data_IF_311232163420
#
_entry.id   IF_311232163420
#
_cell.length_a   1.000
_cell.length_b   1.000
_cell.length_c   1.000
_cell.angle_alpha   90.00
_cell.angle_beta   90.00
_cell.angle_gamma   90.00
#
_symmetry.space_group_name_H-M   'P 1'
#
loop_
_entity.id
_entity.type
_entity.pdbx_description
1 polymer ?
#
# COMPACT_ATOMS: atom_id res chain seq x y z
N UNK A 1 18.43 9.56 8.74
CA UNK A 1 17.14 9.65 7.10
C UNK A 1 17.62 11.43 7.58
N UNK A 2 18.16 11.88 5.87
CA UNK A 2 18.07 13.44 6.13
C UNK A 2 18.09 13.90 4.72
N UNK A 3 16.68 14.90 4.51
CA UNK A 3 16.42 15.16 3.20
C UNK A 3 15.45 14.11 2.58
N UNK A 4 14.65 13.41 3.29
CA UNK A 4 13.73 12.27 2.89
C UNK A 4 14.89 11.16 2.15
N UNK A 5 16.06 10.87 2.14
CA UNK A 5 16.92 10.05 1.91
C UNK A 5 17.34 9.47 3.10
N UNK A 6 17.50 8.22 3.45
CA UNK A 6 18.53 6.99 4.07
C UNK A 6 20.21 6.55 3.23
N UNK A 7 21.02 6.93 3.84
CA UNK A 7 21.93 6.17 3.82
C UNK A 7 23.64 5.62 4.37
N UNK A 8 24.36 4.92 4.27
CA UNK A 8 24.81 4.25 4.92
C UNK A 8 26.30 5.01 5.08
N UNK A 9 27.04 4.62 5.69
CA UNK A 9 28.56 5.50 6.52
C UNK A 9 29.13 6.22 5.57
N UNK A 10 29.31 5.75 4.16
CA UNK A 10 29.64 6.44 3.03
C UNK A 10 28.87 6.90 1.72
N UNK A 11 27.42 7.15 2.04
CA UNK A 11 26.42 7.86 1.67
C UNK A 11 25.90 7.43 0.82
N UNK A 12 26.31 5.76 0.53
CA UNK A 12 25.47 5.14 -0.31
C UNK A 12 23.64 5.24 -0.06
N UNK A 13 22.76 4.88 -1.09
CA UNK A 13 21.29 4.51 -0.84
C UNK A 13 21.24 3.44 0.25
N UNK A 14 20.27 3.37 1.58
CA UNK A 14 20.13 2.19 2.29
C UNK A 14 18.81 2.40 2.74
N UNK A 15 18.31 1.64 2.29
CA UNK A 15 16.87 1.69 2.21
C UNK A 15 15.78 2.99 1.45
N UNK A 16 14.78 2.32 1.70
CA UNK A 16 13.63 4.25 1.45
C UNK A 16 13.01 4.34 2.84
N UNK A 17 12.53 5.58 2.66
CA UNK A 17 11.95 6.37 3.70
C UNK A 17 10.05 6.65 3.34
N UNK A 18 9.66 5.74 1.92
CA UNK A 18 8.25 5.83 1.07
C UNK A 18 7.37 4.85 2.03
N UNK A 19 6.30 5.82 2.51
CA UNK A 19 5.11 4.78 2.96
C UNK A 19 4.41 4.15 1.71
N UNK A 20 3.62 3.24 1.65
CA UNK A 20 2.72 2.51 0.74
C UNK A 20 1.66 3.49 0.49
N UNK A 21 1.07 4.42 1.05
CA UNK A 21 0.25 5.64 1.06
C UNK A 21 0.98 6.57 -0.04
N UNK A 22 2.42 6.72 0.50
CA UNK A 22 2.79 7.72 -0.47
C UNK A 22 3.48 7.00 -1.75
N UNK A 23 4.13 5.69 -1.79
CA UNK A 23 3.74 5.78 -2.88
C UNK A 23 2.46 4.90 -4.14
N UNK A 24 1.56 4.80 -3.46
CA UNK A 24 0.09 4.61 -4.29
C UNK A 24 0.14 6.33 -4.49
N UNK A 25 -0.27 7.17 -3.98
CA UNK A 25 -0.30 8.62 -4.41
C UNK A 25 0.33 8.97 -5.34
N UNK A 26 2.05 9.02 -5.29
CA UNK A 26 2.47 9.11 -6.50
C UNK A 26 2.50 8.09 -7.64
N UNK A 27 2.07 7.24 -7.77
CA UNK A 27 1.38 6.05 -8.74
C UNK A 27 0.50 7.08 -9.58
N UNK A 28 -0.91 7.14 -8.51
CA UNK A 28 -1.72 7.97 -9.23
C UNK A 28 -1.46 8.93 -9.69
N UNK A 29 -0.53 9.76 -9.44
CA UNK A 29 -0.03 11.26 -9.63
C UNK A 29 0.98 10.91 -10.76
N UNK A 30 1.16 10.18 -11.22
CA UNK A 30 2.01 9.48 -12.53
C UNK A 30 1.06 9.36 -13.40
N UNK A 31 -0.69 9.57 -13.34
CA UNK A 31 -1.71 8.71 -14.22
C UNK A 31 -1.59 7.44 -13.81
N UNK A 32 -1.23 6.67 -13.92
CA UNK A 32 -1.57 4.92 -13.50
C UNK A 32 -3.18 4.88 -12.82
N UNK A 33 -3.68 3.69 -13.57
CA UNK A 33 -5.59 3.59 -13.61
C UNK A 33 -5.23 3.23 -12.07
N UNK A 34 -6.57 3.27 -11.23
CA UNK A 34 -6.32 3.00 -9.47
C UNK A 34 -6.60 1.24 -9.39
N UNK A 35 -6.86 0.68 -10.44
CA UNK A 35 -6.88 -0.48 -10.54
C UNK A 35 -5.58 -1.87 -10.97
N UNK A 36 -4.72 -0.53 -11.27
CA UNK A 36 -3.24 -1.14 -11.49
C UNK A 36 -2.84 -1.01 -10.50
N UNK A 37 -2.92 0.47 -9.53
CA UNK A 37 -2.35 0.56 -8.37
C UNK A 37 -2.34 -0.05 -7.38
N UNK A 38 -4.03 -0.74 -7.19
CA UNK A 38 -4.08 -1.53 -6.31
C UNK A 38 -3.75 -3.13 -6.71
N UNK A 39 -3.79 -3.94 -7.85
CA UNK A 39 -2.93 -4.66 -8.53
C UNK A 39 -1.57 -4.46 -7.70
N UNK A 40 -0.34 -3.30 -8.00
CA UNK A 40 0.69 -2.88 -7.50
C UNK A 40 0.87 -3.13 -6.29
N UNK A 41 -0.09 -2.72 -5.34
CA UNK A 41 0.53 -2.72 -4.29
C UNK A 41 -0.27 -3.42 -3.41
N UNK A 42 -1.06 -4.90 -3.93
CA UNK A 42 -1.83 -5.63 -2.80
C UNK A 42 -1.86 -7.36 -4.04
N UNK A 43 -2.77 -7.15 -5.09
CA UNK A 43 -2.90 -8.12 -6.12
C UNK A 43 -1.21 -8.87 -6.35
N UNK A 44 -0.76 -8.27 -7.08
CA UNK A 44 0.67 -8.45 -7.59
C UNK A 44 1.89 -9.21 -6.52
N UNK A 45 1.95 -8.51 -5.16
CA UNK A 45 2.88 -9.14 -4.34
C UNK A 45 2.03 -10.43 -3.87
N UNK A 46 0.73 -10.38 -3.52
CA UNK A 46 0.21 -11.69 -2.90
C UNK A 46 0.50 -12.80 -3.94
N UNK A 47 0.27 -12.62 -5.42
CA UNK A 47 0.56 -13.64 -6.54
C UNK A 47 1.95 -14.13 -6.10
N UNK A 48 3.20 -13.22 -6.17
CA UNK A 48 3.95 -13.33 -6.00
C UNK A 48 4.51 -14.37 -4.99
N UNK A 49 3.94 -13.91 -3.92
CA UNK A 49 4.41 -14.90 -1.95
C UNK A 49 3.46 -15.94 -2.10
N UNK A 50 2.27 -16.52 -3.25
CA UNK A 50 1.36 -17.39 -3.13
C UNK A 50 0.22 -17.30 -2.18
N UNK A 51 -0.01 -16.31 -1.46
CA UNK A 51 -1.25 -15.96 -0.39
C UNK A 51 -2.34 -15.25 -1.14
N UNK A 52 -2.79 -15.36 -2.83
CA UNK A 52 -3.73 -14.52 -2.79
C UNK A 52 -4.82 -14.86 -3.02
N UNK A 53 -4.82 -16.53 -2.53
CA UNK A 53 -6.43 -17.21 -1.87
C UNK A 53 -6.99 -16.85 -0.16
N UNK A 54 -5.85 -15.91 0.19
CA UNK A 54 -5.99 -15.26 1.18
C UNK A 54 -6.13 -13.76 1.41
N UNK A 55 -5.38 -12.77 0.48
CA UNK A 55 -5.36 -11.75 0.57
C UNK A 55 -4.85 -10.95 -1.12
N UNK A 56 -5.19 -9.56 -1.18
CA UNK A 56 -4.79 -9.12 -2.75
C UNK A 56 -5.71 -8.68 -3.40
N UNK A 57 -6.56 -9.44 -2.98
CA UNK A 57 -8.31 -8.48 -4.07
C UNK A 57 -9.47 -8.84 -2.75
N UNK A 58 -10.56 -7.85 -3.04
CA UNK A 58 -11.52 -7.83 -2.35
C UNK A 58 -12.69 -8.69 -3.15
N UNK A 59 -12.60 -10.09 -2.65
CA UNK A 59 -13.58 -11.21 -2.95
C UNK A 59 -13.78 -12.04 -1.82
N UNK A 60 -15.27 -12.63 -1.84
CA UNK A 60 -15.48 -13.48 -0.73
C UNK A 60 -14.72 -15.01 -0.53
N UNK A 61 -14.85 -14.91 0.87
CA UNK A 61 -13.66 -15.78 1.68
C UNK A 61 -12.15 -15.61 1.34
N UNK A 62 -12.03 -13.90 1.38
CA UNK A 62 -10.61 -14.23 1.54
C UNK A 62 -10.77 -13.08 2.86
N UNK A 63 -9.49 -13.02 3.84
CA UNK A 63 -9.55 -11.99 4.66
C UNK A 63 -9.77 -10.59 4.92
N UNK A 64 -10.55 -10.01 5.53
CA UNK A 64 -10.92 -8.68 5.11
C UNK A 64 -10.06 -7.65 5.41
N UNK A 65 -8.83 -7.87 5.04
CA UNK A 65 -8.00 -6.87 5.23
C UNK A 65 -8.00 -5.76 4.31
N UNK A 66 -8.79 -4.37 4.58
CA UNK A 66 -8.86 -3.61 3.41
C UNK A 66 -8.18 -2.26 4.16
N UNK A 67 -7.67 -1.26 2.80
CA UNK A 67 -7.55 0.18 3.29
C UNK A 67 -8.58 1.05 2.61
N UNK A 68 -8.71 2.14 2.83
CA UNK A 68 -10.02 2.73 2.13
C UNK A 68 -9.33 4.12 2.02
N UNK A 69 -9.55 4.63 1.00
CA UNK A 69 -8.47 5.91 0.43
C UNK A 69 -9.66 6.91 -0.15
N UNK A 70 -9.03 8.15 0.17
CA UNK A 70 -9.80 9.38 -0.40
C UNK A 70 -9.73 9.34 -1.77
N UNK A 71 -10.16 10.80 -2.65
CA UNK A 71 -9.41 11.21 -3.78
C UNK A 71 -7.95 11.30 -4.00
N UNK A 72 -7.59 11.58 -2.61
CA UNK A 72 -6.16 12.75 -2.52
C UNK A 72 -5.54 11.58 -2.17
N UNK A 73 -5.77 10.18 -2.07
CA UNK A 73 -5.27 9.17 -1.40
C UNK A 73 -4.50 9.21 -0.33
N UNK A 74 -5.79 9.87 0.59
CA UNK A 74 -5.22 10.11 2.03
C UNK A 74 -5.80 8.40 2.97
N UNK A 75 -5.46 8.15 3.73
CA UNK A 75 -5.91 6.55 4.51
C UNK A 75 -7.48 7.21 5.01
N UNK A 76 -8.51 7.05 5.08
CA UNK A 76 -10.10 6.86 5.67
C UNK A 76 -10.27 5.92 6.84
N UNK A 77 -9.98 4.29 6.58
CA UNK A 77 -10.18 3.66 7.06
C UNK A 77 -9.23 2.43 6.79
N UNK A 78 -8.64 1.57 7.95
CA UNK A 78 -7.74 0.27 7.46
C UNK A 78 -9.05 -0.71 8.07
N UNK A 79 -8.98 -1.80 7.64
CA UNK A 79 -9.67 -2.98 8.40
C UNK A 79 -8.33 -3.94 8.34
N UNK A 80 -8.00 -5.05 9.51
CA UNK A 80 -6.99 -6.39 9.13
C UNK A 80 -7.95 -7.25 10.42
N UNK A 81 -8.17 -8.19 9.60
CA UNK A 81 -8.81 -9.37 9.38
C UNK A 81 -10.22 -8.80 10.07
N UNK A 82 -11.03 -7.92 9.19
CA UNK A 82 -12.27 -7.74 9.96
C UNK A 82 -12.70 -6.92 10.81
N UNK A 83 -11.15 -6.47 11.79
CA UNK A 83 -11.21 -5.66 12.58
C UNK A 83 -11.01 -3.75 12.77
N UNK A 84 -11.50 -2.91 12.68
CA UNK A 84 -11.29 -1.68 12.42
C UNK A 84 -9.86 -1.46 13.28
N UNK A 85 -8.74 -0.91 12.63
CA UNK A 85 -7.66 -0.92 12.85
C UNK A 85 -7.43 0.89 13.20
N UNK A 86 -7.99 1.64 12.55
CA UNK A 86 -7.41 3.11 11.61
C UNK A 86 -8.98 3.43 11.69
N UNK A 87 -9.82 4.72 11.67
CA UNK A 87 -11.11 5.14 11.41
C UNK A 87 -11.06 6.42 11.60
N UNK A 88 -10.99 7.44 10.14
CA UNK A 88 -11.08 8.74 9.98
C UNK A 88 -12.68 9.25 8.84
N UNK A 89 -12.76 7.60 8.56
CA UNK A 89 -14.39 8.70 7.63
C UNK A 89 -15.54 9.78 8.42
#
# INVERSE_FOLDING_TARGET
VRNGRTSNARGTIAGSVITMRDAVRMMLSLGVFVEEVARMAAGNPARLLGVERECGSIEAGKRADLAVLDSDAHVKLTIIGGRVAFNDL
#
